data_IF_940360952738
#
_entry.id   IF_940360952738
#
_cell.length_a   1.000
_cell.length_b   1.000
_cell.length_c   1.000
_cell.angle_alpha   90.00
_cell.angle_beta   90.00
_cell.angle_gamma   90.00
#
_symmetry.space_group_name_H-M   'P 1'
#
loop_
_entity.id
_entity.type
_entity.pdbx_description
1 polymer ?
#
# COMPACT_ATOMS: atom_id res chain seq x y z
N UNK A 1 -36.78 9.81 14.89
CA UNK A 1 -37.70 10.63 13.95
C UNK A 1 -38.16 11.82 14.77
N UNK A 2 -37.02 13.14 14.45
CA UNK A 2 -38.00 14.46 14.90
C UNK A 2 -38.25 15.24 13.17
N UNK A 3 -39.23 15.42 13.15
CA UNK A 3 -40.02 16.01 11.46
C UNK A 3 -39.36 17.40 12.31
N UNK A 4 -38.41 18.31 11.55
CA UNK A 4 -37.88 19.62 12.07
C UNK A 4 -39.14 20.70 11.33
N UNK A 5 -39.72 21.19 11.85
CA UNK A 5 -40.90 21.89 11.02
C UNK A 5 -40.48 23.32 11.60
N UNK A 6 -40.32 23.68 9.90
CA UNK A 6 -40.26 25.17 9.86
C UNK A 6 -38.78 26.24 10.53
N UNK A 7 -38.01 26.92 9.60
CA UNK A 7 -38.09 27.92 9.74
C UNK A 7 -38.23 28.68 8.12
N UNK A 8 -38.87 29.73 7.56
CA UNK A 8 -38.98 30.60 6.75
C UNK A 8 -36.91 31.41 6.54
N UNK A 9 -36.58 30.83 5.79
CA UNK A 9 -35.81 31.84 4.50
C UNK A 9 -35.53 31.64 3.15
N UNK A 10 -36.97 31.06 2.67
CA UNK A 10 -37.08 30.62 1.20
C UNK A 10 -37.28 32.08 0.45
N UNK A 11 -36.72 33.56 1.04
CA UNK A 11 -37.26 34.70 0.31
C UNK A 11 -36.04 34.95 -0.86
N UNK A 12 -35.08 33.93 -1.09
CA UNK A 12 -34.19 33.68 -2.55
C UNK A 12 -34.00 32.81 -3.52
N UNK A 13 -34.70 31.63 -2.92
CA UNK A 13 -34.34 30.70 -3.99
C UNK A 13 -35.64 30.81 -5.07
N UNK A 14 -35.79 31.13 -6.22
CA UNK A 14 -36.55 31.60 -6.95
C UNK A 14 -37.18 30.41 -7.89
N UNK A 15 -36.31 29.51 -7.87
CA UNK A 15 -37.22 28.20 -9.05
C UNK A 15 -37.27 26.67 -8.47
N UNK A 16 -38.16 26.71 -8.85
CA UNK A 16 -39.03 25.09 -8.62
C UNK A 16 -38.20 24.15 -8.43
N UNK A 17 -36.82 24.11 -9.59
CA UNK A 17 -35.70 23.27 -9.41
C UNK A 17 -35.19 23.28 -8.08
N UNK A 18 -34.69 24.37 -7.73
CA UNK A 18 -33.91 24.34 -6.47
C UNK A 18 -34.20 24.05 -5.09
N UNK A 19 -35.58 24.39 -5.02
CA UNK A 19 -36.43 23.93 -3.77
C UNK A 19 -36.51 22.04 -3.89
N UNK A 20 -35.99 21.86 -5.15
CA UNK A 20 -36.64 20.48 -4.90
C UNK A 20 -35.16 19.97 -4.83
N UNK A 21 -34.18 20.22 -5.29
CA UNK A 21 -32.43 19.83 -5.11
C UNK A 21 -32.23 20.26 -3.54
N UNK A 22 -32.96 21.14 -2.83
CA UNK A 22 -32.67 21.45 -1.33
C UNK A 22 -33.46 20.54 -0.34
N UNK A 23 -34.66 20.10 -0.87
CA UNK A 23 -35.40 18.82 -0.23
C UNK A 23 -34.30 17.52 -0.65
N UNK A 24 -33.79 17.32 -1.51
CA UNK A 24 -32.66 15.90 -1.76
C UNK A 24 -31.48 16.42 -0.95
N UNK A 25 -30.91 17.41 -0.65
CA UNK A 25 -29.35 18.05 -0.10
C UNK A 25 -30.31 17.33 1.54
N UNK A 26 -30.94 18.33 1.91
CA UNK A 26 -31.73 17.83 3.54
C UNK A 26 -31.98 16.77 3.79
N UNK A 27 -32.49 16.21 3.06
CA UNK A 27 -33.14 14.47 3.50
C UNK A 27 -31.69 13.79 3.27
N UNK A 28 -30.62 13.91 2.12
CA UNK A 28 -29.49 13.21 2.41
C UNK A 28 -28.72 13.44 3.50
N UNK A 29 -28.39 14.89 3.65
CA UNK A 29 -27.70 15.13 5.25
C UNK A 29 -28.40 14.56 6.40
N UNK A 30 -29.62 14.34 6.94
CA UNK A 30 -30.63 14.04 7.48
C UNK A 30 -30.18 12.48 8.30
N UNK A 31 -30.26 11.58 6.69
CA UNK A 31 -29.82 9.88 6.43
C UNK A 31 -28.24 10.07 6.98
N UNK A 32 -27.49 11.30 6.70
CA UNK A 32 -26.03 10.77 7.05
C UNK A 32 -25.24 11.00 8.04
N UNK A 33 -26.31 11.63 9.23
CA UNK A 33 -26.23 12.39 10.87
C UNK A 33 -25.77 11.42 11.31
N UNK A 34 -25.72 9.91 10.95
CA UNK A 34 -25.53 8.74 12.43
C UNK A 34 -24.59 8.27 12.57
N UNK A 35 -23.72 8.26 11.39
CA UNK A 35 -22.31 7.27 10.90
C UNK A 35 -20.76 7.75 11.36
N UNK A 36 -20.65 9.04 11.04
CA UNK A 36 -19.29 9.80 11.25
C UNK A 36 -18.12 9.56 10.57
N UNK A 37 -17.90 8.27 9.96
CA UNK A 37 -17.02 8.06 9.24
C UNK A 37 -15.85 8.99 8.41
N UNK A 38 -17.02 9.64 7.63
CA UNK A 38 -16.61 10.45 6.35
C UNK A 38 -15.10 11.71 6.61
N UNK A 39 -15.49 11.89 7.93
CA UNK A 39 -14.09 12.94 8.77
C UNK A 39 -13.01 12.25 8.58
N UNK A 40 -13.26 11.10 8.41
CA UNK A 40 -11.15 10.35 8.44
C UNK A 40 -10.89 9.77 7.05
N UNK A 41 -11.88 10.06 6.02
CA UNK A 41 -11.12 9.76 4.44
C UNK A 41 -11.02 11.12 3.66
N UNK A 42 -11.30 12.31 4.26
CA UNK A 42 -11.48 13.68 3.84
C UNK A 42 -10.02 13.80 3.63
N UNK A 43 -9.16 14.49 2.53
CA UNK A 43 -8.07 15.17 2.71
C UNK A 43 -8.35 16.53 3.66
N UNK A 44 -9.10 17.26 2.80
CA UNK A 44 -9.67 18.56 3.62
C UNK A 44 -9.35 18.98 4.91
N UNK A 45 -10.36 17.83 5.38
CA UNK A 45 -10.61 17.58 7.04
C UNK A 45 -9.64 17.36 7.83
N UNK A 46 -8.74 16.64 7.68
CA UNK A 46 -7.40 16.53 7.97
C UNK A 46 -6.24 18.10 8.17
N UNK A 47 -6.36 19.02 7.37
CA UNK A 47 -5.41 19.95 7.02
C UNK A 47 -6.50 21.13 7.89
N UNK A 48 -7.69 20.52 8.34
CA UNK A 48 -8.88 21.76 9.18
C UNK A 48 -9.14 23.32 8.24
N UNK A 49 -9.51 22.14 6.59
CA UNK A 49 -9.69 23.33 5.49
C UNK A 49 -10.81 23.26 5.78
N UNK A 50 -11.49 22.42 5.54
CA UNK A 50 -13.13 21.86 5.86
C UNK A 50 -13.46 20.43 5.85
N UNK A 51 -14.70 21.05 6.87
CA UNK A 51 -15.00 19.26 7.73
C UNK A 51 -16.53 19.08 6.94
N UNK A 52 -16.98 18.01 6.26
CA UNK A 52 -17.71 17.26 5.93
C UNK A 52 -18.74 17.62 6.64
N UNK A 53 -18.59 16.93 7.71
CA UNK A 53 -19.42 16.73 9.16
C UNK A 53 -19.85 18.06 9.91
N UNK A 54 -19.16 19.11 9.66
CA UNK A 54 -19.28 20.51 9.78
C UNK A 54 -20.38 20.72 9.17
N UNK A 55 -20.27 20.50 8.07
CA UNK A 55 -21.13 20.69 6.53
C UNK A 55 -22.82 20.22 6.89
N UNK A 56 -22.39 18.52 7.12
CA UNK A 56 -23.43 17.63 7.31
C UNK A 56 -24.37 18.60 8.88
N UNK A 57 -24.08 18.76 9.55
CA UNK A 57 -24.49 18.96 10.85
C UNK A 57 -25.23 20.29 10.79
N UNK A 58 -24.58 21.45 9.91
CA UNK A 58 -25.22 22.45 9.77
C UNK A 58 -26.51 22.29 9.33
N UNK A 59 -26.39 21.56 7.54
CA UNK A 59 -27.65 20.99 6.91
C UNK A 59 -28.45 20.37 7.54
N UNK A 60 -28.51 19.48 8.92
CA UNK A 60 -29.49 19.08 9.56
C UNK A 60 -30.05 19.55 10.54
N UNK A 61 -29.48 20.66 10.90
CA UNK A 61 -29.93 21.66 11.88
C UNK A 61 -30.17 23.42 11.84
N UNK A 62 -29.54 23.98 10.39
CA UNK A 62 -29.24 24.83 10.28
C UNK A 62 -30.14 25.06 8.98
N UNK A 63 -30.71 26.50 8.21
CA UNK A 63 -30.78 27.13 6.89
C UNK A 63 -29.99 26.55 6.09
N UNK A 64 -30.10 26.41 4.76
CA UNK A 64 -29.51 26.13 3.73
C UNK A 64 -27.83 27.67 3.41
N UNK A 65 -28.77 28.58 3.67
CA UNK A 65 -27.88 29.69 3.78
C UNK A 65 -27.27 29.96 5.17
N UNK A 66 -27.21 29.79 6.48
CA UNK A 66 -26.52 29.82 7.54
C UNK A 66 -25.48 28.76 7.46
N UNK A 67 -25.94 27.05 6.83
CA UNK A 67 -24.87 26.44 6.76
C UNK A 67 -23.86 26.42 5.46
N UNK A 68 -24.18 27.46 4.50
CA UNK A 68 -23.34 28.24 4.03
C UNK A 68 -22.15 28.55 3.89
N UNK A 69 -22.57 29.71 4.96
CA UNK A 69 -22.19 30.66 5.68
C UNK A 69 -21.08 29.75 6.51
N UNK A 70 -21.28 28.89 7.16
CA UNK A 70 -20.54 28.60 8.15
C UNK A 70 -19.56 27.42 7.66
N UNK A 71 -19.75 26.77 6.55
CA UNK A 71 -18.96 25.94 5.39
C UNK A 71 -18.73 26.54 4.67
N UNK A 72 -17.11 26.59 3.92
CA UNK A 72 -16.68 26.56 2.59
C UNK A 72 -16.97 25.48 1.83
N UNK A 73 -17.83 25.28 1.13
CA UNK A 73 -18.39 24.45 0.35
C UNK A 73 -17.24 23.93 -0.79
N UNK A 74 -16.55 24.92 -1.39
CA UNK A 74 -15.58 25.07 -2.17
C UNK A 74 -14.25 24.68 -1.73
N UNK A 75 -14.10 24.11 -0.59
CA UNK A 75 -12.96 24.05 0.03
C UNK A 75 -12.74 22.23 -0.66
N UNK A 76 -14.00 21.71 -0.66
CA UNK A 76 -14.34 20.25 -0.62
C UNK A 76 -13.86 19.85 -2.08
N UNK A 77 -12.59 18.62 -2.47
CA UNK A 77 -12.23 18.47 -3.19
C UNK A 77 -12.73 17.52 -4.61
N UNK A 78 -14.30 17.48 -3.80
CA UNK A 78 -14.75 16.23 -4.96
C UNK A 78 -14.59 14.72 -5.39
N UNK A 79 -13.17 14.59 -4.36
CA UNK A 79 -12.70 13.44 -4.91
C UNK A 79 -13.27 12.07 -5.19
N UNK A 80 -14.48 12.08 -4.38
CA UNK A 80 -15.21 10.41 -4.45
C UNK A 80 -14.64 9.70 -3.13
N UNK A 81 -13.53 10.21 -2.43
CA UNK A 81 -13.29 8.83 -1.73
C UNK A 81 -14.29 8.67 -0.44
N UNK A 82 -15.14 10.00 0.16
CA UNK A 82 -16.27 10.06 1.01
C UNK A 82 -17.23 8.55 0.19
N UNK A 83 -17.69 8.41 -0.94
CA UNK A 83 -18.57 7.71 -1.22
C UNK A 83 -18.20 6.57 -1.32
N UNK A 84 -16.82 6.40 -1.88
CA UNK A 84 -16.69 5.16 -1.97
C UNK A 84 -15.96 4.65 -0.59
N UNK A 85 -15.89 4.95 0.50
CA UNK A 85 -15.47 4.40 2.13
C UNK A 85 -16.69 4.55 2.67
N UNK A 86 -17.98 5.49 1.75
CA UNK A 86 -19.51 5.31 2.99
C UNK A 86 -20.13 3.63 3.06
N UNK A 87 -20.35 3.22 4.28
CA UNK A 87 -20.49 1.78 4.41
C UNK A 87 -22.22 1.65 3.37
N UNK A 88 -22.56 3.08 3.88
CA UNK A 88 -24.25 3.26 3.29
C UNK A 88 -24.25 3.21 1.92
N UNK A 89 -23.15 3.66 1.18
CA UNK A 89 -23.45 3.78 -0.49
C UNK A 89 -23.38 2.30 -0.98
N UNK A 90 -22.35 1.31 0.07
CA UNK A 90 -22.44 -0.29 -0.58
C UNK A 90 -23.53 -0.79 -1.13
N UNK A 91 -25.10 -0.08 -0.72
CA UNK A 91 -25.99 -1.31 -0.84
C UNK A 91 -27.33 -0.29 -1.60
N UNK A 92 -26.97 0.55 -2.11
CA UNK A 92 -27.56 1.63 -3.08
C UNK A 92 -28.27 2.01 -2.11
N UNK A 93 -28.53 1.95 -1.24
CA UNK A 93 -29.35 2.78 -0.06
C UNK A 93 -28.54 4.01 1.09
N UNK A 94 -27.46 4.75 0.30
CA UNK A 94 -26.43 5.61 1.18
C UNK A 94 -26.55 6.95 0.64
N UNK A 95 -25.71 7.78 1.34
CA UNK A 95 -25.48 9.17 0.51
C UNK A 95 -24.74 9.60 -0.46
N UNK A 96 -24.72 9.47 -1.02
CA UNK A 96 -23.53 10.10 -2.17
C UNK A 96 -23.10 11.78 -1.56
N UNK A 97 -22.49 11.56 -1.09
CA UNK A 97 -21.71 13.21 -0.19
C UNK A 97 -21.22 13.97 -1.56
N UNK A 98 -20.71 13.30 -2.30
CA UNK A 98 -19.90 13.77 -3.49
C UNK A 98 -21.56 15.00 -4.60
N UNK A 99 -22.20 14.38 -4.25
CA UNK A 99 -23.79 14.81 -4.93
C UNK A 99 -24.48 15.91 -4.26
N UNK A 100 -23.77 15.80 -3.04
CA UNK A 100 -24.55 16.65 -1.56
C UNK A 100 -23.85 18.12 -2.19
N UNK A 101 -22.34 18.19 -2.50
CA UNK A 101 -21.60 18.90 -2.74
C UNK A 101 -22.02 19.84 -4.07
N UNK A 102 -21.77 18.85 -4.84
CA UNK A 102 -22.56 19.36 -6.31
C UNK A 102 -23.79 20.22 -6.33
N UNK A 103 -24.72 19.97 -5.67
CA UNK A 103 -26.35 19.74 -5.63
C UNK A 103 -26.04 21.60 -4.72
N UNK A 104 -25.51 21.27 -3.73
CA UNK A 104 -24.97 23.06 -3.19
C UNK A 104 -23.94 23.86 -3.70
N UNK A 105 -23.25 23.96 -4.20
CA UNK A 105 -22.72 24.26 -5.17
C UNK A 105 -23.68 24.92 -6.37
N UNK A 106 -24.26 24.21 -7.15
CA UNK A 106 -25.44 24.85 -7.71
C UNK A 106 -26.21 25.89 -7.87
N UNK A 107 -26.70 25.78 -6.51
CA UNK A 107 -27.58 25.95 -5.27
C UNK A 107 -26.59 27.38 -5.29
N UNK A 108 -25.49 27.57 -4.94
CA UNK A 108 -24.78 28.82 -4.59
C UNK A 108 -24.72 29.74 -5.43
N UNK A 109 -25.08 29.52 -6.71
CA UNK A 109 -25.17 30.44 -7.96
C UNK A 109 -26.36 31.37 -7.76
N UNK A 110 -27.58 31.06 -6.66
CA UNK A 110 -28.55 31.96 -6.50
C UNK A 110 -28.39 32.87 -5.13
N UNK A 111 -27.26 32.33 -4.33
CA UNK A 111 -26.73 33.08 -3.36
C UNK A 111 -25.56 34.47 -3.69
N UNK A 112 -26.17 35.85 -3.70
CA UNK A 112 -24.99 36.90 -3.37
C UNK A 112 -23.45 36.58 -2.84
N UNK A 113 -23.80 36.17 -1.69
CA UNK A 113 -22.41 36.61 -0.81
C UNK A 113 -21.28 35.57 -0.82
N UNK A 114 -21.92 34.30 -1.71
CA UNK A 114 -21.19 33.30 -2.20
C UNK A 114 -20.49 33.39 -3.47
N UNK A 115 -20.57 34.42 -4.16
CA UNK A 115 -20.21 34.75 -5.48
C UNK A 115 -19.01 35.99 -4.62
N UNK A 116 -18.83 36.70 -3.55
CA UNK A 116 -17.77 37.70 -3.48
C UNK A 116 -16.87 37.30 -2.83
N UNK A 117 -16.67 36.15 -2.12
CA UNK A 117 -15.47 35.57 -1.54
C UNK A 117 -14.40 34.87 -2.48
N UNK A 118 -13.25 35.40 -2.74
CA UNK A 118 -11.98 34.61 -3.33
C UNK A 118 -11.11 34.63 -2.37
N UNK A 119 -10.85 32.84 -2.38
CA UNK A 119 -10.11 32.00 -1.70
C UNK A 119 -8.48 32.23 -1.88
N UNK A 120 -7.77 33.34 -0.95
CA UNK A 120 -6.15 32.97 -0.90
C UNK A 120 -5.74 32.50 -0.32
N UNK A 121 -4.26 32.06 -0.83
CA UNK A 121 -3.00 30.72 0.23
C UNK A 121 -1.94 31.52 0.31
N UNK A 122 -1.38 31.00 1.67
CA UNK A 122 -0.09 31.33 1.70
C UNK A 122 1.04 31.30 0.95
N UNK A 123 0.85 30.94 -0.70
CA UNK A 123 1.58 31.02 -1.53
C UNK A 123 1.97 31.99 -2.09
N UNK A 124 1.10 33.47 -2.36
CA UNK A 124 0.68 34.05 -3.31
C UNK A 124 0.07 33.76 -4.47
N UNK A 125 -0.12 32.59 -4.64
CA UNK A 125 -1.03 31.83 -5.70
C UNK A 125 -2.24 31.35 -5.01
N UNK A 126 -3.64 32.01 -6.29
CA UNK A 126 -5.33 31.63 -5.93
C UNK A 126 -5.25 30.73 -5.74
N UNK A 127 -6.03 29.74 -5.07
CA UNK A 127 -6.41 28.24 -5.19
C UNK A 127 -7.42 28.55 -6.13
N UNK A 128 -7.77 27.60 -6.96
CA UNK A 128 -9.50 27.35 -7.60
C UNK A 128 -10.82 28.28 -6.86
N UNK A 129 -10.34 29.23 -8.15
CA UNK A 129 -11.79 29.45 -8.86
C UNK A 129 -12.86 28.45 -9.41
N UNK A 130 -12.14 27.58 -9.42
CA UNK A 130 -12.81 26.33 -10.25
C UNK A 130 -13.91 25.31 -10.08
N UNK A 131 -14.31 24.84 -8.92
CA UNK A 131 -15.36 24.40 -8.25
C UNK A 131 -16.66 25.50 -8.59
N UNK A 132 -16.08 26.75 -8.20
CA UNK A 132 -17.07 27.85 -8.67
C UNK A 132 -17.58 28.07 -10.01
N UNK A 133 -16.27 28.15 -10.82
CA UNK A 133 -16.37 28.62 -12.22
C UNK A 133 -17.34 26.83 -12.84
N UNK A 134 -17.22 25.93 -12.40
CA UNK A 134 -17.67 24.96 -12.75
C UNK A 134 -19.42 24.77 -12.21
N UNK A 135 -19.64 25.55 -11.18
CA UNK A 135 -21.16 25.57 -10.71
C UNK A 135 -21.89 26.37 -11.59
N UNK A 136 -21.30 27.33 -12.41
CA UNK A 136 -21.87 28.81 -13.12
C UNK A 136 -22.01 28.71 -14.71
N UNK A 137 -23.53 28.36 -14.63
CA UNK A 137 -24.27 27.86 -16.47
C UNK A 137 -24.06 28.91 -16.91
N UNK A 138 -24.21 30.31 -16.37
CA UNK A 138 -23.94 31.49 -17.49
C UNK A 138 -22.57 31.67 -18.43
N UNK A 139 -21.71 30.77 -18.14
CA UNK A 139 -20.60 30.33 -19.09
C UNK A 139 -20.82 29.69 -20.34
N UNK A 140 -20.03 30.35 -21.78
CA UNK A 140 -20.54 29.91 -22.86
C UNK A 140 -19.04 29.27 -23.15
N UNK A 141 -19.73 28.32 -24.77
CA UNK A 141 -18.32 27.08 -24.75
C UNK A 141 -17.82 26.70 -25.55
N UNK A 142 -16.92 26.90 -26.47
CA UNK A 142 -16.16 26.49 -27.62
C UNK A 142 -15.12 25.54 -27.28
N UNK A 143 -15.54 24.31 -27.87
CA UNK A 143 -14.76 22.59 -27.63
C UNK A 143 -13.85 23.22 -29.01
N UNK A 144 -12.95 23.76 -28.57
CA UNK A 144 -11.95 23.88 -30.01
C UNK A 144 -11.01 22.63 -30.34
N UNK A 145 -10.66 21.81 -29.60
CA UNK A 145 -9.73 21.18 -29.47
C UNK A 145 -9.89 19.72 -29.29
N UNK A 146 -11.21 19.32 -29.07
CA UNK A 146 -11.05 17.90 -28.58
C UNK A 146 -11.06 17.17 -27.72
N UNK A 147 -9.94 17.10 -28.07
CA UNK A 147 -9.11 15.76 -26.48
C UNK A 147 -10.34 16.13 -25.08
N UNK A 148 -10.77 17.36 -25.15
CA UNK A 148 -11.83 16.80 -23.58
C UNK A 148 -13.10 16.35 -23.61
N UNK A 149 -13.92 16.07 -25.06
CA UNK A 149 -14.57 15.18 -25.19
C UNK A 149 -14.73 13.98 -24.24
N UNK A 150 -16.16 14.19 -23.55
CA UNK A 150 -16.42 13.07 -22.31
C UNK A 150 -15.97 13.45 -20.91
N UNK A 151 -15.00 14.55 -20.82
CA UNK A 151 -14.37 14.67 -19.42
C UNK A 151 -15.28 15.28 -18.61
N UNK A 152 -16.42 16.23 -18.86
CA UNK A 152 -17.27 16.88 -18.42
C UNK A 152 -16.91 17.86 -17.69
N UNK A 153 -15.88 18.51 -18.46
CA UNK A 153 -15.07 19.95 -17.75
C UNK A 153 -15.67 20.82 -18.82
N UNK A 154 -15.69 22.04 -18.03
CA UNK A 154 -16.03 23.39 -18.62
C UNK A 154 -14.68 24.46 -18.57
N UNK A 155 -14.89 25.04 -20.16
CA UNK A 155 -13.92 25.85 -20.64
C UNK A 155 -14.08 27.25 -21.41
N UNK A 156 -13.60 28.18 -21.01
CA UNK A 156 -13.51 29.54 -21.29
C UNK A 156 -13.54 29.54 -23.01
N UNK A 157 -13.80 30.07 -23.62
CA UNK A 157 -13.86 30.96 -24.92
C UNK A 157 -12.92 31.20 -26.09
N UNK A 158 -11.93 31.80 -24.97
CA UNK A 158 -10.62 32.10 -24.62
C UNK A 158 -9.49 31.31 -24.45
N UNK A 159 -9.71 29.90 -23.76
CA UNK A 159 -8.89 28.69 -23.85
C UNK A 159 -7.72 29.55 -22.76
N UNK A 160 -8.05 30.23 -22.07
CA UNK A 160 -6.90 30.35 -20.96
C UNK A 160 -7.37 29.99 -20.02
N UNK A 161 -7.82 28.88 -19.60
CA UNK A 161 -8.51 28.03 -18.97
C UNK A 161 -8.46 26.44 -19.14
N UNK A 162 -7.01 26.07 -19.65
CA UNK A 162 -6.34 24.88 -19.00
C UNK A 162 -5.63 25.39 -17.63
N UNK A 163 -5.50 24.46 -16.70
CA UNK A 163 -4.93 23.63 -16.22
C UNK A 163 -5.05 22.83 -15.01
N UNK A 164 -4.08 21.83 -15.05
CA UNK A 164 -3.20 20.73 -14.12
C UNK A 164 -3.88 21.31 -12.85
N UNK A 165 -4.49 20.29 -11.47
CA UNK A 165 -4.33 19.98 -10.46
C UNK A 165 -3.32 19.83 -9.91
N UNK A 166 -2.73 21.29 -9.10
CA UNK A 166 -1.69 20.97 -8.49
C UNK A 166 -1.34 20.54 -7.30
N UNK A 167 -0.43 19.20 -6.88
CA UNK A 167 -0.47 18.46 -6.02
C UNK A 167 -0.51 17.45 -5.54
N UNK A 168 0.08 16.62 -7.18
CA UNK A 168 -0.63 14.90 -6.72
C UNK A 168 -0.18 14.48 -5.83
N UNK A 169 0.89 14.25 -4.92
CA UNK A 169 1.01 13.33 -4.06
C UNK A 169 0.21 13.56 -2.78
N UNK A 170 -1.16 14.51 -2.75
CA UNK A 170 -1.99 14.75 -1.82
C UNK A 170 -3.62 13.79 -2.09
N UNK A 171 -3.46 13.37 -3.43
CA UNK A 171 -4.77 13.02 -4.42
C UNK A 171 -4.80 11.49 -4.41
N UNK A 172 -3.85 10.82 -3.79
CA UNK A 172 -4.06 9.17 -3.45
C UNK A 172 -4.75 9.19 -1.95
N UNK A 173 -6.21 9.24 -2.07
CA UNK A 173 -6.95 8.94 -0.89
C UNK A 173 -6.40 7.56 -0.32
N UNK A 174 -5.57 6.81 -0.37
CA UNK A 174 -4.85 5.67 -0.16
C UNK A 174 -3.83 6.03 1.10
N UNK A 175 -4.26 5.40 2.51
CA UNK A 175 -3.79 5.37 3.45
C UNK A 175 -2.03 5.47 2.82
N UNK A 176 -1.10 6.36 3.60
CA UNK A 176 0.41 6.47 3.75
C UNK A 176 0.68 5.01 3.55
N UNK A 177 0.22 4.07 4.88
CA UNK A 177 0.89 2.89 5.09
C UNK A 177 0.56 1.74 3.77
N UNK A 178 -0.46 1.93 2.78
CA UNK A 178 -0.92 1.13 1.55
C UNK A 178 0.78 1.65 0.54
N UNK A 179 0.61 2.78 0.19
CA UNK A 179 1.44 3.77 -0.66
C UNK A 179 3.02 3.41 -0.25
N UNK A 180 3.09 2.88 0.93
CA UNK A 180 4.30 2.59 1.11
C UNK A 180 4.67 1.17 1.31
N UNK A 181 3.84 0.37 1.19
CA UNK A 181 3.21 -0.98 0.77
C UNK A 181 4.09 -1.29 -0.58
N UNK A 182 5.62 -2.12 -1.17
CA UNK A 182 5.57 -2.13 -2.55
C UNK A 182 4.64 -2.79 -2.97
N UNK A 183 3.47 -3.81 -2.37
CA UNK A 183 2.65 -4.74 -2.97
C UNK A 183 1.45 -4.10 -2.75
N UNK A 184 1.03 -2.92 -2.60
CA UNK A 184 -0.03 -2.07 -2.30
C UNK A 184 -1.27 -2.85 -1.25
N UNK A 185 -0.72 -3.51 -0.48
CA UNK A 185 -1.56 -4.36 0.58
C UNK A 185 -2.42 -3.32 1.39
N UNK A 186 -3.35 -4.08 1.70
CA UNK A 186 -4.60 -2.52 2.28
C UNK A 186 -4.69 -2.86 3.78
N UNK A 187 -3.54 -2.35 4.40
CA UNK A 187 -3.21 -2.38 5.64
C UNK A 187 -4.09 -1.73 6.80
N UNK A 188 -5.05 -0.29 6.25
CA UNK A 188 -6.01 -0.35 7.05
C UNK A 188 -7.35 -1.65 6.85
N UNK A 189 -7.12 -1.66 6.11
CA UNK A 189 -8.49 -3.20 6.45
C UNK A 189 -7.66 -4.16 7.39
N UNK A 190 -6.90 -4.54 6.78
CA UNK A 190 -6.27 -5.69 7.68
C UNK A 190 -5.83 -6.01 9.13
N UNK A 191 -5.80 -4.26 9.17
CA UNK A 191 -5.65 -4.27 10.62
C UNK A 191 -6.89 -3.82 11.43
N UNK A 192 -8.03 -3.10 10.69
CA UNK A 192 -9.47 -2.89 11.15
C UNK A 192 -9.85 -4.46 11.60
N UNK A 193 -9.93 -5.64 10.26
CA UNK A 193 -10.52 -6.70 10.57
C UNK A 193 -9.86 -7.59 12.05
N UNK A 194 -8.29 -7.32 12.08
CA UNK A 194 -8.02 -8.06 13.44
C UNK A 194 -8.58 -7.41 14.88
N UNK A 195 -8.69 -6.19 14.76
CA UNK A 195 -9.29 -5.07 16.19
C UNK A 195 -11.02 -5.92 16.10
N UNK A 196 -11.80 -6.19 14.83
CA UNK A 196 -13.36 -7.09 15.56
C UNK A 196 -12.81 -8.41 15.63
N UNK A 197 -11.68 -9.08 15.69
CA UNK A 197 -11.03 -10.44 16.08
C UNK A 197 -11.47 -11.42 14.61
N UNK A 198 -12.05 -10.40 13.39
CA UNK A 198 -12.03 -11.11 11.91
C UNK A 198 -10.68 -11.61 11.34
N UNK A 199 -10.00 -12.53 12.17
CA UNK A 199 -8.18 -13.07 11.51
C UNK A 199 -8.31 -13.59 10.01
N UNK A 200 -9.01 -14.91 9.71
CA UNK A 200 -9.09 -15.39 8.40
C UNK A 200 -9.66 -14.22 7.83
N UNK A 201 -10.66 -13.13 7.51
CA UNK A 201 -10.86 -12.02 6.88
C UNK A 201 -9.75 -11.27 6.81
N UNK A 202 -8.82 -11.17 7.58
CA UNK A 202 -7.31 -10.22 7.57
C UNK A 202 -6.14 -10.64 6.59
N UNK A 203 -6.30 -11.66 7.20
CA UNK A 203 -4.99 -12.91 6.19
C UNK A 203 -5.81 -12.84 5.06
N UNK A 204 -7.22 -13.10 4.45
CA UNK A 204 -7.03 -13.43 3.00
C UNK A 204 -7.72 -12.32 2.18
N UNK A 205 -7.69 -10.41 2.87
CA UNK A 205 -7.37 -9.30 2.55
C UNK A 205 -6.02 -9.83 2.44
N UNK A 206 -4.72 -9.75 3.10
CA UNK A 206 -3.84 -9.42 2.62
C UNK A 206 -3.07 -10.23 1.26
N UNK A 207 -3.80 -11.75 1.16
CA UNK A 207 -3.82 -12.29 0.06
C UNK A 207 -3.90 -12.43 -1.46
N UNK A 208 -5.29 -10.95 -1.06
CA UNK A 208 -5.95 -10.47 -2.37
C UNK A 208 -4.60 -9.68 -3.44
N UNK A 209 -3.20 -9.63 -2.63
CA UNK A 209 -2.30 -8.47 -3.04
C UNK A 209 -0.79 -8.57 -2.98
N UNK A 210 -0.85 -9.90 -1.77
CA UNK A 210 0.64 -10.51 -1.36
C UNK A 210 0.31 -12.34 -1.09
N UNK A 211 0.62 -12.96 -1.84
CA UNK A 211 0.65 -14.40 -1.15
C UNK A 211 1.51 -15.11 -0.23
N UNK A 212 2.38 -14.08 0.21
CA UNK A 212 3.61 -14.61 1.06
C UNK A 212 3.66 -13.70 2.44
N UNK A 213 2.24 -13.58 3.17
CA UNK A 213 2.00 -13.03 4.43
C UNK A 213 3.09 -13.57 5.41
N UNK A 214 3.36 -14.41 5.66
CA UNK A 214 4.22 -15.22 7.02
C UNK A 214 5.71 -14.88 6.59
N UNK A 215 6.20 -14.42 5.08
CA UNK A 215 7.42 -13.90 4.95
C UNK A 215 7.63 -12.98 4.95
N UNK A 216 6.47 -11.87 4.89
CA UNK A 216 6.50 -10.41 4.94
C UNK A 216 5.82 -10.01 6.32
N UNK A 217 5.67 -11.18 7.08
CA UNK A 217 4.95 -10.67 8.68
C UNK A 217 6.51 -10.93 9.51
N UNK A 218 7.97 -11.33 8.70
CA UNK A 218 8.94 -11.77 9.45
C UNK A 218 10.13 -10.88 9.16
N UNK A 219 10.12 -10.78 7.60
CA UNK A 219 11.60 -10.16 7.26
C UNK A 219 11.22 -8.88 6.37
N UNK A 220 10.24 -8.47 6.40
CA UNK A 220 9.85 -7.27 5.75
C UNK A 220 10.52 -5.72 6.30
N UNK A 221 10.77 -5.08 5.44
CA UNK A 221 11.75 -3.61 6.24
C UNK A 221 10.59 -2.86 6.73
N UNK A 222 9.48 -2.80 6.94
CA UNK A 222 8.35 -2.15 7.20
C UNK A 222 8.00 -0.73 6.65
N UNK A 223 8.44 -0.45 5.05
CA UNK A 223 8.32 0.56 4.81
C UNK A 223 6.28 1.41 4.84
N UNK A 224 5.42 0.67 5.33
CA UNK A 224 4.17 0.54 5.75
C UNK A 224 3.94 1.45 6.92
N UNK A 225 5.04 0.78 7.69
CA UNK A 225 5.08 1.43 9.50
C UNK A 225 6.30 3.14 9.13
N UNK A 226 6.98 3.00 8.22
CA UNK A 226 7.98 4.30 8.07
C UNK A 226 6.79 5.68 7.24
N UNK A 227 5.67 5.16 6.85
CA UNK A 227 4.69 6.04 6.18
C UNK A 227 3.47 6.50 7.16
N UNK A 228 3.75 5.57 7.92
CA UNK A 228 2.27 5.88 8.81
C UNK A 228 1.84 6.95 9.55
N UNK A 229 0.92 7.61 9.69
CA UNK A 229 1.02 9.23 9.71
C UNK A 229 0.97 9.24 11.72
N UNK A 230 0.77 8.07 12.62
CA UNK A 230 0.42 8.24 13.79
C UNK A 230 2.17 8.10 14.58
N UNK A 231 3.11 7.94 13.18
CA UNK A 231 4.69 8.85 14.20
C UNK A 231 4.75 10.18 14.16
N UNK A 232 3.47 10.75 13.54
CA UNK A 232 3.40 12.35 14.24
C UNK A 232 2.93 13.00 15.75
N UNK A 233 2.68 11.26 15.90
CA UNK A 233 1.55 11.87 17.65
C UNK A 233 2.19 10.80 18.58
N UNK A 234 2.79 9.67 17.92
CA UNK A 234 3.21 8.81 19.29
C UNK A 234 3.97 7.09 18.57
N UNK A 235 3.97 6.21 18.96
CA UNK A 235 4.50 4.97 18.03
C UNK A 235 3.86 4.58 16.43
N UNK A 236 4.51 4.61 15.17
CA UNK A 236 3.67 3.99 14.02
C UNK A 236 3.32 2.41 14.43
N UNK A 237 2.10 2.14 14.02
CA UNK A 237 1.36 0.92 14.11
C UNK A 237 2.19 0.24 13.24
N UNK A 238 2.62 -1.49 14.22
CA UNK A 238 3.37 -2.13 14.31
C UNK A 238 2.69 -3.29 13.43
N UNK A 239 2.49 -2.94 12.36
CA UNK A 239 1.87 -3.24 10.74
C UNK A 239 2.76 -5.00 10.36
N UNK A 240 3.55 -4.49 10.72
CA UNK A 240 4.76 -6.22 10.36
C UNK A 240 4.02 -6.99 11.43
N UNK A 241 4.24 -6.34 12.72
CA UNK A 241 3.54 -7.65 13.74
C UNK A 241 2.57 -8.42 13.49
N UNK A 242 1.27 -7.02 13.43
CA UNK A 242 0.45 -7.64 13.17
C UNK A 242 0.20 -8.42 11.91
N UNK A 243 0.75 -8.10 10.64
CA UNK A 243 0.67 -9.52 9.80
C UNK A 243 1.36 -10.53 10.23
N UNK A 244 2.25 -10.63 11.15
CA UNK A 244 2.76 -11.98 11.85
C UNK A 244 1.76 -12.43 12.62
N UNK A 245 1.31 -11.62 13.84
CA UNK A 245 0.23 -11.90 14.44
C UNK A 245 -1.07 -13.05 13.40
N UNK A 246 -1.26 -12.93 12.69
CA UNK A 246 -2.40 -13.18 12.04
C UNK A 246 -2.05 -14.35 10.94
N UNK A 247 -0.62 -14.92 10.38
CA UNK A 247 0.19 -15.65 10.11
C UNK A 247 -0.43 -16.29 10.94
N UNK A 248 0.21 -16.07 11.87
CA UNK A 248 0.83 -17.15 13.03
C UNK A 248 -0.58 -17.71 13.68
N UNK A 249 -1.66 -17.12 13.56
CA UNK A 249 -3.42 -17.72 13.86
C UNK A 249 -3.78 -18.59 12.73
N UNK A 250 -3.00 -18.30 11.74
CA UNK A 250 -3.69 -19.46 10.84
C UNK A 250 -3.24 -20.70 10.88
N UNK A 251 -1.66 -20.87 11.32
CA UNK A 251 -1.37 -22.29 11.18
C UNK A 251 -2.35 -23.01 12.41
N UNK A 252 -2.68 -22.40 13.30
CA UNK A 252 -3.45 -22.89 14.82
C UNK A 252 -5.22 -23.00 14.12
N UNK A 253 -5.71 -22.78 12.89
CA UNK A 253 -6.70 -22.76 12.63
C UNK A 253 -6.81 -23.05 10.99
N UNK A 254 -6.46 -24.01 10.44
CA UNK A 254 -6.33 -24.11 9.17
C UNK A 254 -7.67 -24.30 8.45
N UNK A 255 -7.35 -24.27 7.16
CA UNK A 255 -8.73 -24.56 6.01
C UNK A 255 -9.91 -23.73 6.41
N UNK A 256 -9.58 -22.51 6.72
CA UNK A 256 -10.91 -21.37 6.60
C UNK A 256 -10.69 -20.56 5.94
N UNK A 257 -9.75 -20.33 4.71
CA UNK A 257 -9.47 -19.27 4.01
C UNK A 257 -10.39 -19.75 2.50
N UNK A 258 -11.30 -18.09 2.54
CA UNK A 258 -12.18 -18.07 1.24
C UNK A 258 -11.96 -18.06 -0.07
N UNK A 259 -10.77 -17.79 0.12
CA UNK A 259 -9.82 -17.93 -1.68
C UNK A 259 -9.55 -19.25 -1.82
N UNK A 260 -10.41 -19.90 -2.95
CA UNK A 260 -10.45 -21.37 -3.09
C UNK A 260 -9.58 -21.17 -4.19
N UNK A 261 -9.17 -22.64 -4.86
CA UNK A 261 -8.22 -22.75 -6.52
C UNK A 261 -9.41 -22.46 -7.16
N UNK A 262 -8.84 -22.00 -8.25
CA UNK A 262 -9.97 -21.79 -9.82
C UNK A 262 -9.65 -22.86 -10.89
N UNK A 263 -10.70 -23.48 -11.78
CA UNK A 263 -10.53 -24.14 -12.44
C UNK A 263 -9.38 -23.49 -13.44
N UNK A 264 -8.51 -24.27 -13.96
CA UNK A 264 -7.55 -23.56 -14.98
C UNK A 264 -7.90 -24.37 -16.21
N UNK A 265 -8.49 -23.01 -16.77
CA UNK A 265 -9.18 -23.95 -17.89
C UNK A 265 -8.00 -23.05 -19.09
N UNK A 266 -7.02 -21.99 -18.95
CA UNK A 266 -6.40 -21.47 -20.10
C UNK A 266 -5.09 -21.70 -20.41
N UNK A 267 -4.02 -20.96 -20.91
CA UNK A 267 -2.97 -21.22 -21.81
C UNK A 267 -2.06 -21.65 -20.32
N UNK A 268 -1.17 -22.66 -20.58
CA UNK A 268 0.25 -23.02 -19.48
C UNK A 268 1.28 -21.41 -19.81
N UNK A 269 1.64 -21.50 -18.67
CA UNK A 269 2.39 -20.23 -18.10
C UNK A 269 3.77 -21.23 -17.32
N UNK A 270 5.15 -21.08 -18.03
CA UNK A 270 6.32 -21.85 -17.50
C UNK A 270 6.95 -20.19 -16.76
N UNK A 271 7.38 -20.11 -15.32
CA UNK A 271 7.91 -19.89 -14.21
C UNK A 271 9.41 -20.61 -14.11
N UNK A 272 10.71 -19.91 -14.09
CA UNK A 272 11.67 -19.90 -14.10
C UNK A 272 11.96 -18.94 -12.30
N UNK A 273 12.39 -20.44 -11.73
CA UNK A 273 12.62 -19.74 -9.98
C UNK A 273 11.61 -20.10 -9.42
N UNK A 274 11.53 -20.76 -8.55
CA UNK A 274 10.38 -20.90 -7.09
C UNK A 274 11.05 -19.73 -5.99
N UNK A 275 11.92 -18.48 -6.51
CA UNK A 275 12.03 -17.14 -5.41
C UNK A 275 10.80 -16.92 -5.09
N UNK A 276 10.37 -15.93 -4.03
CA UNK A 276 9.08 -15.00 -4.06
C UNK A 276 8.54 -14.35 -5.11
N UNK A 277 9.03 -13.85 -5.55
CA UNK A 277 8.73 -13.54 -7.89
C UNK A 277 8.30 -14.12 -8.02
N UNK A 278 8.83 -15.15 -8.51
CA UNK A 278 7.95 -16.82 -8.97
C UNK A 278 6.83 -17.26 -8.14
N UNK A 279 6.80 -17.55 -7.02
CA UNK A 279 5.99 -18.06 -6.24
C UNK A 279 4.88 -17.01 -6.26
N UNK A 280 4.85 -15.48 -6.16
CA UNK A 280 3.76 -14.84 -6.22
C UNK A 280 3.11 -14.64 -7.63
N UNK A 281 4.00 -14.91 -9.28
CA UNK A 281 3.79 -15.14 -10.26
C UNK A 281 2.39 -16.09 -10.83
N UNK A 282 2.90 -17.29 -9.82
CA UNK A 282 2.31 -18.49 -9.52
C UNK A 282 1.19 -18.12 -9.41
N UNK A 283 0.99 -17.49 -8.04
CA UNK A 283 -0.44 -17.41 -7.26
C UNK A 283 -1.50 -16.77 -7.76
N UNK A 284 -1.39 -16.14 -8.80
CA UNK A 284 -1.52 -15.03 -9.34
C UNK A 284 -2.00 -15.80 -10.70
N UNK A 285 -1.12 -16.11 -11.46
CA UNK A 285 -2.06 -16.64 -13.15
C UNK A 285 -2.65 -17.69 -12.86
N UNK A 286 -2.41 -18.45 -11.52
CA UNK A 286 -3.21 -20.00 -11.06
C UNK A 286 -4.72 -19.35 -10.67
N UNK A 287 -4.88 -17.89 -9.96
CA UNK A 287 -5.83 -17.41 -9.57
C UNK A 287 -6.56 -16.92 -10.72
N UNK A 288 -5.96 -16.28 -11.90
CA UNK A 288 -6.34 -16.47 -12.95
C UNK A 288 -6.99 -17.22 -14.13
N UNK A 289 -7.30 -18.70 -13.80
CA UNK A 289 -6.95 -19.69 -14.44
C UNK A 289 -6.06 -20.18 -15.43
N UNK A 290 -5.01 -19.45 -15.44
CA UNK A 290 -4.00 -20.53 -16.33
C UNK A 290 -3.29 -20.94 -15.28
N UNK A 291 -2.69 -22.36 -16.23
CA UNK A 291 -1.82 -23.25 -15.48
C UNK A 291 -0.32 -23.10 -15.07
N UNK A 292 0.16 -22.29 -14.39
CA UNK A 292 1.37 -21.89 -13.58
C UNK A 292 2.24 -23.45 -13.35
N UNK A 293 3.45 -23.82 -14.66
CA UNK A 293 4.26 -24.75 -13.89
C UNK A 293 5.79 -23.68 -13.58
N UNK A 294 6.09 -23.67 -12.35
CA UNK A 294 7.71 -23.50 -12.04
C UNK A 294 8.26 -24.46 -11.83
N UNK A 295 9.62 -24.12 -12.69
CA UNK A 295 10.98 -24.43 -12.86
C UNK A 295 12.51 -24.32 -11.82
N UNK A 296 12.54 -24.84 -10.85
CA UNK A 296 13.63 -24.50 -9.99
C UNK A 296 14.37 -25.37 -10.12
N UNK A 297 15.70 -24.19 -10.02
CA UNK A 297 16.89 -25.37 -10.04
C UNK A 297 17.42 -26.02 -8.97
N UNK A 298 17.21 -25.35 -7.61
CA UNK A 298 17.42 -26.27 -6.50
C UNK A 298 16.60 -26.95 -6.09
N UNK A 299 17.03 -27.76 -4.89
CA UNK A 299 15.82 -28.86 -4.42
C UNK A 299 14.90 -28.64 -3.24
N UNK A 300 14.72 -27.41 -3.09
CA UNK A 300 13.80 -26.72 -2.66
C UNK A 300 13.05 -25.48 -3.14
N UNK A 301 12.31 -24.92 -2.89
CA UNK A 301 11.77 -23.72 -3.23
C UNK A 301 11.73 -22.71 -2.06
N UNK A 302 11.06 -21.53 -2.72
CA UNK A 302 11.66 -20.29 -1.53
C UNK A 302 12.57 -19.23 -2.09
N UNK A 303 13.81 -19.65 -2.98
CA UNK A 303 14.66 -19.20 -3.66
C UNK A 303 15.62 -18.48 -1.98
N UNK A 304 16.49 -17.18 -2.39
CA UNK A 304 16.97 -16.63 -1.05
C UNK A 304 16.52 -16.55 -0.10
N UNK A 305 15.22 -16.63 0.07
CA UNK A 305 14.96 -17.02 1.56
C UNK A 305 15.12 -18.30 2.13
N UNK A 306 15.14 -19.55 1.08
CA UNK A 306 15.17 -20.35 1.47
C UNK A 306 16.97 -20.99 2.17
N UNK A 307 17.58 -20.41 0.94
CA UNK A 307 19.03 -20.66 1.27
C UNK A 307 19.75 -19.89 1.88
N UNK A 308 19.51 -18.55 1.85
CA UNK A 308 20.40 -17.39 2.27
C UNK A 308 19.87 -16.84 3.90
N UNK A 309 18.75 -16.51 3.48
CA UNK A 309 17.81 -15.34 5.02
C UNK A 309 18.00 -16.31 5.60
N UNK A 310 18.78 -16.17 7.10
CA UNK A 310 18.83 -16.59 8.53
C UNK A 310 17.91 -17.58 9.26
N UNK A 311 18.44 -18.54 9.70
CA UNK A 311 16.46 -19.15 10.51
C UNK A 311 16.23 -18.64 11.79
N UNK A 312 16.72 -17.54 12.13
CA UNK A 312 15.99 -16.39 13.22
C UNK A 312 15.54 -15.52 12.92
N UNK A 313 15.62 -15.46 11.18
CA UNK A 313 14.81 -14.19 10.67
C UNK A 313 13.61 -14.79 10.39
N UNK A 314 13.03 -15.92 9.67
CA UNK A 314 12.36 -16.88 9.56
C UNK A 314 12.65 -18.42 9.53
N UNK A 315 11.66 -19.29 10.09
CA UNK A 315 12.24 -20.34 9.70
C UNK A 315 11.58 -21.16 8.57
N UNK A 316 11.66 -22.00 8.46
CA UNK A 316 11.61 -23.60 7.32
C UNK A 316 10.03 -23.56 7.16
N UNK A 317 9.29 -23.64 8.17
CA UNK A 317 8.16 -23.93 8.11
C UNK A 317 7.44 -22.81 7.53
N UNK A 318 7.62 -21.46 8.48
CA UNK A 318 7.08 -20.28 8.25
C UNK A 318 6.99 -19.88 6.75
N UNK A 319 7.91 -20.50 6.02
CA UNK A 319 8.06 -20.15 4.23
C UNK A 319 7.19 -21.48 3.51
N UNK A 320 7.41 -22.11 4.40
CA UNK A 320 6.88 -23.42 3.82
C UNK A 320 5.45 -23.59 3.99
N UNK A 321 4.82 -23.13 4.66
CA UNK A 321 3.28 -22.65 4.99
C UNK A 321 2.92 -21.69 4.15
N UNK A 322 3.52 -20.90 3.37
CA UNK A 322 2.77 -19.93 1.90
C UNK A 322 3.15 -20.49 0.80
N UNK A 323 4.35 -21.53 1.12
CA UNK A 323 4.05 -21.70 -0.49
C UNK A 323 3.53 -23.23 -0.78
N UNK A 324 2.57 -23.77 0.51
CA UNK A 324 1.89 -24.85 0.55
C UNK A 324 0.68 -24.25 0.20
N UNK A 325 -0.17 -23.24 0.36
CA UNK A 325 -1.34 -22.39 -0.07
C UNK A 325 -0.99 -22.35 -1.55
N UNK A 326 0.30 -21.27 -2.06
CA UNK A 326 0.23 -21.43 -3.17
C UNK A 326 0.52 -22.86 -4.22
N UNK A 327 0.98 -23.52 -4.16
CA UNK A 327 0.69 -25.42 -4.50
C UNK A 327 -0.60 -25.66 -4.60
N UNK A 328 -1.65 -25.45 -3.30
CA UNK A 328 -3.06 -25.32 -3.10
C UNK A 328 -4.23 -24.52 -4.18
N UNK A 329 -3.20 -23.78 -4.38
CA UNK A 329 -4.09 -23.35 -6.01
C UNK A 329 -3.86 -23.59 -7.57
N UNK A 330 -2.99 -24.82 -7.30
CA UNK A 330 -3.03 -25.71 -8.61
C UNK A 330 -1.82 -25.24 -8.87
N UNK A 331 -1.00 -24.89 -8.69
CA UNK A 331 0.64 -24.28 -9.33
C UNK A 331 1.70 -25.86 -8.89
N UNK A 332 1.59 -26.05 -9.95
CA UNK A 332 2.60 -27.35 -10.47
C UNK A 332 4.27 -26.83 -10.21
N UNK A 333 5.15 -27.53 -9.28
CA UNK A 333 6.39 -26.96 -9.12
C UNK A 333 7.74 -28.56 -9.42
N UNK A 334 8.10 -28.31 -10.15
CA UNK A 334 9.28 -29.32 -10.83
C UNK A 334 10.40 -28.86 -10.28
N UNK A 335 11.26 -29.31 -9.20
CA UNK A 335 12.58 -29.19 -8.68
C UNK A 335 13.74 -29.55 -9.39
N UNK A 336 14.78 -29.60 -9.07
CA UNK A 336 16.43 -29.61 -9.97
C UNK A 336 16.15 -29.70 -11.47
N UNK A 337 15.58 -28.72 -12.24
CA UNK A 337 15.38 -28.49 -13.33
C UNK A 337 15.93 -26.61 -13.80
N UNK A 338 17.19 -26.73 -13.62
CA UNK A 338 18.40 -25.73 -14.21
C UNK A 338 17.78 -25.13 -15.49
N UNK A 339 17.42 -23.87 -15.97
CA UNK A 339 17.36 -22.81 -16.82
C UNK A 339 18.18 -22.84 -17.67
N UNK A 340 19.11 -23.08 -18.30
CA UNK A 340 20.12 -22.57 -19.53
C UNK A 340 20.56 -23.82 -20.30
N UNK A 341 21.52 -24.16 -21.19
CA UNK A 341 21.86 -24.91 -21.90
C UNK A 341 21.28 -26.18 -22.16
N UNK A 342 20.65 -26.84 -21.54
CA UNK A 342 20.20 -28.26 -21.42
C UNK A 342 18.16 -27.99 -21.26
N UNK A 343 17.71 -26.61 -20.96
CA UNK A 343 16.53 -26.70 -20.82
C UNK A 343 16.59 -25.06 -21.22
N UNK A 344 16.16 -24.82 -22.39
CA UNK A 344 15.60 -23.43 -23.07
C UNK A 344 14.50 -22.83 -23.44
N UNK A 345 14.17 -21.84 -24.06
CA UNK A 345 12.64 -21.23 -24.02
C UNK A 345 12.43 -22.09 -25.57
N UNK A 346 12.94 -22.88 -26.12
CA UNK A 346 12.76 -23.47 -26.92
C UNK A 346 11.75 -24.66 -26.89
N UNK A 347 12.65 -25.53 -25.74
CA UNK A 347 12.29 -26.86 -24.94
C UNK A 347 10.80 -26.43 -24.98
N UNK A 348 11.08 -25.09 -23.98
CA UNK A 348 9.40 -24.94 -23.32
C UNK A 348 8.48 -24.23 -24.05
N UNK A 349 8.71 -23.63 -25.33
CA UNK A 349 7.57 -23.78 -26.46
C UNK A 349 7.43 -24.84 -27.21
N UNK A 350 8.33 -26.17 -27.23
CA UNK A 350 7.58 -27.22 -27.86
C UNK A 350 7.11 -28.08 -26.74
N UNK A 351 7.14 -27.81 -25.59
CA UNK A 351 6.40 -28.59 -24.33
C UNK A 351 4.64 -27.65 -23.87
N UNK A 352 4.51 -26.73 -24.71
CA UNK A 352 3.40 -26.17 -25.28
C UNK A 352 3.02 -24.75 -24.12
N UNK A 353 4.27 -24.09 -23.98
CA UNK A 353 3.60 -23.00 -23.16
C UNK A 353 3.52 -21.82 -23.67
N UNK A 354 2.65 -20.87 -23.43
CA UNK A 354 2.71 -19.78 -24.45
C UNK A 354 3.49 -18.30 -23.87
N UNK A 355 3.65 -18.67 -22.54
CA UNK A 355 4.30 -17.40 -21.93
C UNK A 355 5.42 -18.08 -20.90
N UNK A 356 6.71 -17.33 -20.39
CA UNK A 356 7.78 -17.09 -20.32
C UNK A 356 7.96 -16.35 -18.91
N UNK A 357 7.44 -16.45 -17.43
CA UNK A 357 8.02 -15.52 -16.46
C UNK A 357 8.95 -16.02 -15.84
N UNK A 358 10.33 -14.73 -16.04
CA UNK A 358 11.67 -15.21 -15.56
C UNK A 358 11.94 -14.84 -14.37
N UNK A 359 12.26 -15.57 -13.21
CA UNK A 359 12.28 -14.73 -11.67
C UNK A 359 13.37 -15.39 -10.79
N UNK A 360 14.48 -16.00 -11.76
CA UNK A 360 16.10 -16.56 -11.19
C UNK A 360 16.56 -16.00 -10.18
N UNK A 361 16.10 -14.77 -9.53
CA UNK A 361 16.79 -13.60 -8.96
C UNK A 361 17.81 -13.31 -9.38
N UNK A 362 19.02 -13.04 -8.58
CA UNK A 362 20.53 -12.69 -8.60
C UNK A 362 21.56 -13.52 -7.95
N UNK A 363 21.80 -14.37 -8.16
CA UNK A 363 23.07 -15.52 -7.25
C UNK A 363 24.46 -14.74 -8.01
N UNK A 364 24.32 -14.22 -8.32
CA UNK A 364 26.27 -13.67 -8.60
C UNK A 364 26.45 -12.50 -8.06
N UNK A 365 27.48 -12.72 -6.84
CA UNK A 365 27.75 -11.30 -6.48
C UNK A 365 28.50 -10.29 -7.11
N UNK A 366 28.21 -9.24 -7.01
CA UNK A 366 29.02 -8.27 -7.47
C UNK A 366 29.92 -8.11 -6.03
N UNK A 367 31.45 -8.30 -6.67
CA UNK A 367 32.36 -7.90 -5.75
C UNK A 367 33.47 -6.51 -6.45
N UNK A 368 34.12 -6.04 -5.29
CA UNK A 368 34.22 -4.94 -5.83
C UNK A 368 35.45 -4.63 -6.61
N UNK A 369 36.00 -5.60 -6.60
CA UNK A 369 37.38 -5.75 -8.08
C UNK A 369 38.72 -5.04 -7.35
N UNK A 370 39.08 -5.23 -5.87
CA UNK A 370 40.07 -4.74 -5.15
C UNK A 370 41.06 -5.71 -5.25
N UNK A 371 42.10 -5.31 -4.79
CA UNK A 371 43.58 -5.96 -4.59
C UNK A 371 43.03 -6.77 -3.12
N UNK A 372 43.73 -8.22 -2.87
CA UNK A 372 43.37 -8.66 -1.83
C UNK A 372 41.46 -9.33 -1.20
N UNK A 373 40.65 -9.15 -2.05
CA UNK A 373 39.75 -10.07 -2.27
C UNK A 373 39.09 -11.43 -2.52
N UNK A 374 40.38 -11.37 -2.62
CA UNK A 374 40.65 -13.24 -2.80
C UNK A 374 41.48 -13.62 -1.06
N UNK A 375 41.56 -12.54 -0.66
CA UNK A 375 42.39 -13.59 0.84
C UNK A 375 41.70 -14.46 1.61
N UNK A 376 42.53 -15.50 2.26
CA UNK A 376 41.26 -16.56 2.92
C UNK A 376 39.74 -16.06 3.78
N UNK A 377 40.34 -15.08 4.15
CA UNK A 377 39.29 -14.47 5.26
C UNK A 377 38.38 -13.56 4.60
N UNK A 378 38.32 -13.08 3.51
CA UNK A 378 37.37 -12.82 2.37
C UNK A 378 36.16 -13.45 2.08
N UNK A 379 35.11 -13.40 2.41
CA UNK A 379 33.81 -14.07 2.05
C UNK A 379 33.16 -12.86 1.34
N UNK A 380 32.13 -13.69 0.47
CA UNK A 380 31.21 -13.11 -0.10
C UNK A 380 30.38 -13.00 0.92
N UNK A 381 29.17 -12.12 1.01
CA UNK A 381 28.35 -12.13 1.67
C UNK A 381 26.83 -13.62 1.65
N UNK A 382 26.58 -13.65 0.56
CA UNK A 382 25.62 -14.72 0.15
C UNK A 382 26.03 -16.18 0.41
N UNK A 383 27.38 -16.19 -0.23
CA UNK A 383 28.08 -17.60 0.68
C UNK A 383 28.27 -17.73 1.59
N UNK A 384 28.70 -16.85 2.73
CA UNK A 384 28.98 -16.73 3.93
C UNK A 384 27.25 -17.01 4.83
N UNK A 385 26.62 -16.84 4.62
CA UNK A 385 24.91 -16.85 5.24
C UNK A 385 24.49 -18.30 4.54
N UNK A 386 24.45 -18.90 3.25
CA UNK A 386 24.23 -19.57 2.80
C UNK A 386 24.55 -21.34 3.44
N UNK A 387 26.46 -20.94 3.40
CA UNK A 387 27.09 -22.01 3.90
C UNK A 387 26.60 -22.38 5.40
N UNK A 388 26.09 -21.14 6.21
CA UNK A 388 25.97 -21.18 7.71
C UNK A 388 24.65 -21.31 8.27
N UNK A 389 23.84 -21.04 7.42
CA UNK A 389 22.19 -21.46 7.74
C UNK A 389 21.69 -22.66 8.45
N UNK A 390 22.08 -23.80 7.81
CA UNK A 390 22.26 -24.75 8.58
C UNK A 390 22.91 -25.50 9.14
N UNK A 391 24.44 -25.17 9.16
CA UNK A 391 25.57 -25.44 9.53
C UNK A 391 25.95 -24.57 10.88
N UNK A 392 25.25 -23.79 11.32
CA UNK A 392 25.94 -23.03 12.48
C UNK A 392 25.74 -23.67 13.67
N UNK A 393 25.11 -24.72 13.96
CA UNK A 393 24.96 -25.86 15.14
C UNK A 393 26.44 -26.93 15.53
N UNK A 394 27.13 -26.71 14.07
CA UNK A 394 28.28 -27.65 13.88
C UNK A 394 29.39 -27.10 14.14
N UNK A 395 29.73 -25.63 14.12
CA UNK A 395 30.61 -24.94 15.08
C UNK A 395 29.88 -23.81 15.76
N UNK A 396 28.89 -23.55 17.09
CA UNK A 396 28.81 -22.65 17.47
C UNK A 396 29.91 -21.30 17.87
N UNK A 397 30.93 -21.50 18.04
CA UNK A 397 31.82 -20.86 18.39
C UNK A 397 33.37 -20.70 17.51
N UNK A 398 32.81 -20.53 16.02
CA UNK A 398 33.41 -20.65 14.46
C UNK A 398 34.39 -19.40 14.89
N UNK A 399 34.34 -18.35 15.21
CA UNK A 399 34.50 -16.82 15.37
C UNK A 399 34.91 -16.47 16.51
N UNK A 400 35.03 -17.54 17.48
CA UNK A 400 35.28 -16.28 19.23
C UNK A 400 36.44 -15.65 19.41
N UNK A 401 36.21 -14.57 19.66
CA UNK A 401 37.27 -13.60 19.81
C UNK A 401 37.69 -12.81 18.42
N UNK A 402 36.83 -13.15 17.21
CA UNK A 402 37.06 -12.50 15.88
C UNK A 402 36.26 -10.78 15.91
N UNK A 403 37.19 -10.06 15.17
CA UNK A 403 36.40 -9.15 14.27
C UNK A 403 36.15 -9.20 13.42
N UNK A 404 34.80 -8.71 12.89
CA UNK A 404 34.56 -8.54 11.91
C UNK A 404 34.56 -7.40 10.95
N UNK A 405 35.01 -6.80 9.63
CA UNK A 405 34.92 -5.45 8.84
C UNK A 405 33.61 -6.20 7.53
N UNK A 406 32.79 -5.61 6.95
CA UNK A 406 31.66 -5.65 6.82
C UNK A 406 31.92 -4.62 5.73
N UNK A 407 31.67 -4.21 4.24
CA UNK A 407 31.92 -3.66 3.23
C UNK A 407 30.19 -3.65 2.81
N UNK A 408 29.63 -2.77 3.02
CA UNK A 408 28.17 -2.55 3.42
C UNK A 408 27.08 -2.81 4.41
N UNK A 409 26.00 -1.94 4.42
CA UNK A 409 25.21 -1.63 6.07
C UNK A 409 23.64 -2.10 5.57
N UNK A 410 23.68 -2.41 4.43
CA UNK A 410 22.53 -3.05 4.07
C UNK A 410 21.70 -4.89 5.16
N UNK A 411 20.38 -4.81 4.63
CA UNK A 411 19.99 -5.96 4.89
C UNK A 411 20.80 -7.28 5.52
N UNK A 412 21.40 -7.70 4.42
CA UNK A 412 22.31 -8.25 4.23
C UNK A 412 23.57 -8.39 5.11
N UNK A 413 23.52 -7.24 5.24
CA UNK A 413 25.39 -7.36 5.99
C UNK A 413 24.60 -6.47 7.55
N UNK A 414 24.00 -6.70 8.00
CA UNK A 414 23.32 -6.77 9.22
C UNK A 414 23.13 -8.18 9.61
N UNK A 415 22.37 -9.12 8.69
CA UNK A 415 22.39 -10.30 8.65
C UNK A 415 23.27 -11.45 8.62
N UNK A 416 24.64 -11.13 8.07
CA UNK A 416 25.84 -11.17 8.22
C UNK A 416 26.54 -10.97 9.75
N UNK A 417 26.45 -9.61 10.37
CA UNK A 417 27.20 -9.50 11.35
C UNK A 417 26.69 -10.05 12.60
N UNK A 418 24.74 -10.39 12.78
CA UNK A 418 24.35 -10.91 13.29
C UNK A 418 24.74 -12.26 13.62
N UNK A 419 25.02 -12.96 12.42
CA UNK A 419 25.31 -14.32 12.27
C UNK A 419 26.54 -14.64 12.80
N UNK A 420 27.78 -13.48 12.63
CA UNK A 420 29.10 -13.58 12.88
C UNK A 420 29.08 -13.26 14.30
N UNK A 421 28.20 -12.47 14.95
CA UNK A 421 28.60 -12.46 16.27
C UNK A 421 27.95 -13.72 17.49
N UNK A 422 26.57 -14.26 16.69
CA UNK A 422 25.88 -15.73 16.80
C UNK A 422 26.71 -16.80 17.09
N UNK A 423 28.08 -16.73 16.39
CA UNK A 423 29.15 -17.99 16.19
C UNK A 423 30.56 -17.49 17.12
N UNK A 424 30.04 -16.04 17.46
CA UNK A 424 31.33 -16.19 18.86
C UNK A 424 32.48 -14.58 18.28
N UNK A 425 32.03 -13.87 17.64
CA UNK A 425 32.72 -12.76 17.00
C UNK A 425 32.51 -11.67 18.26
N UNK A 426 33.17 -10.86 18.95
CA UNK A 426 33.03 -9.72 19.40
C UNK A 426 32.80 -8.75 19.17
N UNK A 427 33.43 -8.01 18.00
CA UNK A 427 33.14 -6.86 17.16
C UNK A 427 32.42 -6.58 15.97
N UNK A 428 31.40 -6.14 15.17
CA UNK A 428 31.66 -6.14 13.67
C UNK A 428 31.23 -4.45 13.49
N UNK A 429 32.44 -4.19 12.63
CA UNK A 429 32.64 -3.07 12.20
C UNK A 429 31.84 -3.12 10.53
N UNK A 430 30.56 -2.05 10.36
CA UNK A 430 29.87 -2.25 9.01
C UNK A 430 30.66 -1.20 8.08
N UNK A 431 30.51 -0.75 6.90
CA UNK A 431 31.09 0.25 6.65
C UNK A 431 30.45 0.24 5.44
N UNK A 432 29.46 1.54 4.77
CA UNK A 432 28.51 2.03 4.13
C UNK A 432 28.95 3.43 3.11
N UNK A 433 28.83 3.26 1.84
CA UNK A 433 28.37 4.90 1.33
C UNK A 433 26.94 5.46 1.61
N UNK A 434 26.28 4.82 1.89
CA UNK A 434 24.74 5.12 1.96
C UNK A 434 24.87 6.06 3.26
N UNK A 435 23.74 6.64 3.52
CA UNK A 435 23.57 7.53 4.41
C UNK A 435 22.36 6.56 5.55
N UNK A 436 23.07 6.68 6.93
CA UNK A 436 22.15 6.00 7.90
C UNK A 436 20.54 5.94 7.80
N UNK A 437 20.23 7.27 6.98
CA UNK A 437 18.79 7.25 7.28
C UNK A 437 18.20 6.16 6.30
N UNK A 438 18.66 5.59 5.24
CA UNK A 438 18.47 4.22 4.65
C UNK A 438 18.14 3.37 5.20
N UNK A 439 18.98 3.09 6.13
CA UNK A 439 18.83 1.54 7.14
C UNK A 439 18.38 1.38 8.36
N UNK A 440 17.33 2.86 8.64
CA UNK A 440 16.57 3.29 9.97
C UNK A 440 15.95 2.13 10.18
N UNK A 441 15.17 1.32 9.86
CA UNK A 441 14.40 0.39 10.01
C UNK A 441 15.29 -1.15 10.31
N UNK A 442 15.97 -1.09 8.92
CA UNK A 442 16.62 -2.76 9.71
C UNK A 442 17.59 -2.63 10.88
N UNK A 443 17.78 -1.36 11.38
CA UNK A 443 19.22 -1.01 12.72
C UNK A 443 18.06 -1.37 13.88
N UNK A 444 16.59 -0.47 13.94
CA UNK A 444 15.53 -1.21 14.84
C UNK A 444 15.54 -2.38 15.07
N UNK A 445 15.67 -3.53 14.25
CA UNK A 445 15.19 -4.85 14.54
C UNK A 445 16.46 -5.45 15.01
N UNK A 446 17.35 -4.90 15.29
CA UNK A 446 18.51 -5.72 16.21
C UNK A 446 18.57 -5.15 17.85
N UNK A 447 18.82 -6.98 18.11
CA UNK A 447 18.56 -6.86 19.59
C UNK A 447 19.76 -5.57 19.77
N UNK A 448 19.14 -4.89 21.44
CA UNK A 448 19.62 -3.61 22.19
C UNK A 448 21.53 -4.26 22.24
N UNK A 449 21.62 -5.38 22.95
CA UNK A 449 23.15 -6.07 23.08
C UNK A 449 23.72 -6.71 21.86
N UNK A 450 23.70 -6.81 20.81
CA UNK A 450 24.08 -7.28 19.69
C UNK A 450 24.36 -5.94 18.51
N UNK A 451 23.57 -4.98 19.16
CA UNK A 451 23.74 -3.29 18.40
C UNK A 451 24.64 -3.07 19.15
N UNK A 452 24.92 -2.72 20.64
CA UNK A 452 26.26 -2.61 21.20
C UNK A 452 27.79 -2.92 20.42
N UNK A 453 27.37 -4.31 20.05
CA UNK A 453 28.67 -4.99 19.63
C UNK A 453 28.89 -4.77 18.21
N UNK A 454 28.01 -3.76 17.33
CA UNK A 454 28.14 -3.16 15.77
C UNK A 454 28.30 -1.69 15.51
N UNK A 455 29.30 -1.39 15.33
CA UNK A 455 29.93 -0.12 14.89
C UNK A 455 29.31 0.58 13.38
N UNK A 456 28.99 1.10 13.19
CA UNK A 456 28.62 1.34 11.68
C UNK A 456 29.05 3.22 11.06
N UNK A 457 30.05 3.25 10.34
CA UNK A 457 30.69 4.05 9.54
C UNK A 457 30.29 3.95 8.50
N UNK A 458 29.34 5.33 8.37
CA UNK A 458 28.38 5.60 6.96
C UNK A 458 29.39 7.33 6.96
N UNK A 459 29.32 7.62 5.19
CA UNK A 459 29.52 8.89 4.97
C UNK A 459 28.72 9.74 5.15
N UNK A 460 28.80 10.98 5.79
CA UNK A 460 28.28 12.10 6.42
C UNK A 460 27.81 12.61 5.01
#
# INVERSE_FOLDING_TARGET
>A
MTVSNNKESVDKIKSKASIETLKKVNSAANFCYNCNRCVNVCPPAFLAIFNPRNLITDLTFLSPEEALENNNIWNCLTCGLCSVYCPMTKDDIGVNFTQIIKDLRSLASEYKFLQEEMLECHHFRQYSSLPYLMANDKIKFTNKLGFLEGTNLKITDKGEIAYFMGCTPFFTGTAPCVVGCPAGVDVQGYVSLITEGKFQEAIDLIREQNPLPFLCGRICTAQCALNCNRQFVDDPVAIRELKRFVSDWEIKNPNLSKIKPVEQTKEKVAIIGAGPGGLSAAYFLARMGYKPTIFEKGDKTGGVVRYGVPQYRISDESLDHDIDIIKHMGVEIILNKPFGPDFTLENLKREGFDAVFIAVGLYIPKTLKLEGEDLPNVDVAIDFLIDRKYNYVKNPNEFKGKTFGILGGGAVAVDVGETALRLGATKIDLVDIVPKEVLKNVLKDIHDAEQKLMEYHFET
#
